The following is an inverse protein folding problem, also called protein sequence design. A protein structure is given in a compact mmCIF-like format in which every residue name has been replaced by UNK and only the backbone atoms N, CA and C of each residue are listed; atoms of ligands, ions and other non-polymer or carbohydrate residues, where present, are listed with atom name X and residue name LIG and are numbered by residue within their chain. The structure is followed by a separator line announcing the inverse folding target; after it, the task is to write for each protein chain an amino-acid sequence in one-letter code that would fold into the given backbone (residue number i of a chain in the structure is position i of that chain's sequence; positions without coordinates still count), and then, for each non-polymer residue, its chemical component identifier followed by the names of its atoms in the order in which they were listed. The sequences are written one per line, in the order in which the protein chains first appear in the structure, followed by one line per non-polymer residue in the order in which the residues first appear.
data_IF_855567105552
#
_entry.id   IF_855567105552
#
_cell.length_a   1.000
_cell.length_b   1.000
_cell.length_c   1.000
_cell.angle_alpha   90.00
_cell.angle_beta   90.00
_cell.angle_gamma   90.00
#
_symmetry.space_group_name_H-M   'P 1'
#
loop_
_entity.id
_entity.type
_entity.pdbx_description
1 polymer ?
#
# COMPACT_ATOMS: atom_id res chain seq x y z
N UNK A 1 -22.65 17.40 10.81
CA UNK A 1 -22.75 18.22 9.17
C UNK A 1 -22.28 16.91 8.17
N UNK A 2 -22.39 16.81 7.33
CA UNK A 2 -21.71 15.91 5.79
C UNK A 2 -20.17 17.14 5.98
N UNK A 3 -19.19 15.74 5.60
CA UNK A 3 -17.57 16.18 5.70
C UNK A 3 -18.01 16.44 4.04
N UNK A 4 -16.74 17.85 3.97
CA UNK A 4 -16.56 18.14 2.54
C UNK A 4 -15.31 17.97 2.21
N UNK A 5 -14.77 16.63 0.93
CA UNK A 5 -14.16 16.06 0.28
C UNK A 5 -13.65 16.93 -0.73
N UNK A 6 -12.88 17.32 -0.75
CA UNK A 6 -11.85 18.07 -2.40
C UNK A 6 -11.35 16.97 -2.88
N UNK A 7 -11.13 16.85 -4.03
CA UNK A 7 -10.00 15.66 -4.66
C UNK A 7 -9.90 16.27 -5.83
N UNK A 8 -8.17 16.71 -5.86
CA UNK A 8 -7.99 16.82 -7.32
C UNK A 8 -6.67 16.37 -7.66
N UNK A 9 -6.23 16.26 -9.00
CA UNK A 9 -5.30 16.10 -9.74
C UNK A 9 -5.97 14.56 -10.63
N UNK A 10 -4.77 13.96 -11.52
CA UNK A 10 -5.21 13.52 -12.85
C UNK A 10 -6.01 12.15 -12.24
N UNK A 11 -7.18 12.32 -11.39
CA UNK A 11 -7.68 10.42 -11.27
C UNK A 11 -8.42 9.89 -12.47
N UNK A 12 -7.70 10.11 -13.43
CA UNK A 12 -8.51 9.78 -14.92
C UNK A 12 -7.81 8.66 -15.21
N UNK A 13 -5.67 8.89 -14.33
CA UNK A 13 -4.99 7.67 -14.72
C UNK A 13 -4.96 6.56 -14.34
N UNK A 14 -4.90 5.32 -14.84
CA UNK A 14 -4.72 3.70 -14.40
C UNK A 14 -4.42 3.84 -13.48
N UNK A 15 -3.33 3.85 -12.73
CA UNK A 15 -2.95 4.00 -11.62
C UNK A 15 -4.02 4.26 -10.39
N UNK A 16 -4.59 5.68 -10.32
CA UNK A 16 -5.34 6.54 -9.48
C UNK A 16 -7.10 5.74 -9.33
N UNK A 17 -7.42 5.17 -10.85
CA UNK A 17 -8.74 4.41 -10.70
C UNK A 17 -9.20 3.47 -9.41
N UNK A 18 -7.94 2.82 -8.50
CA UNK A 18 -8.32 1.83 -7.74
C UNK A 18 -8.39 2.67 -6.49
N UNK A 19 -7.90 3.80 -6.48
CA UNK A 19 -8.16 5.23 -5.26
C UNK A 19 -9.75 5.60 -5.34
N UNK A 20 -9.68 6.27 -6.10
CA UNK A 20 -10.49 6.90 -6.65
C UNK A 20 -12.44 5.89 -6.62
N UNK A 21 -12.47 5.15 -7.18
CA UNK A 21 -13.15 4.09 -6.77
C UNK A 21 -13.34 3.77 -5.48
N UNK A 22 -12.11 3.34 -4.79
CA UNK A 22 -12.31 3.09 -3.22
C UNK A 22 -12.91 4.53 -2.24
N UNK A 23 -12.88 5.57 -2.96
CA UNK A 23 -13.29 6.87 -2.52
C UNK A 23 -14.33 6.96 -2.51
N UNK A 24 -15.08 7.12 -3.84
CA UNK A 24 -16.61 6.31 -4.14
C UNK A 24 -17.30 6.10 -3.58
N UNK A 25 -16.55 4.35 -3.05
CA UNK A 25 -18.09 3.39 -2.18
C UNK A 25 -17.88 3.69 -0.84
N UNK A 26 -16.58 4.29 -0.43
CA UNK A 26 -16.30 4.23 1.12
C UNK A 26 -16.90 5.71 1.41
N UNK A 27 -16.50 6.61 1.04
CA UNK A 27 -16.66 7.95 1.51
C UNK A 27 -17.54 8.49 0.91
N UNK A 28 -19.06 7.89 0.45
CA UNK A 28 -20.21 8.25 -0.01
C UNK A 28 -21.56 9.33 0.62
N UNK A 29 -21.06 9.39 1.87
CA UNK A 29 -21.58 10.21 2.39
C UNK A 29 -21.20 11.88 3.04
N UNK A 30 -19.84 11.65 2.34
CA UNK A 30 -18.93 13.07 1.83
C UNK A 30 -19.48 13.84 0.55
N UNK A 31 -20.18 14.93 0.68
CA UNK A 31 -19.89 15.60 -0.31
C UNK A 31 -18.01 15.94 -0.72
N UNK A 32 -18.41 15.13 -2.20
CA UNK A 32 -17.42 15.06 -3.29
C UNK A 32 -17.37 16.14 -3.94
N UNK A 33 -16.38 17.14 -4.32
CA UNK A 33 -15.97 18.14 -5.12
C UNK A 33 -14.42 17.18 -5.80
N UNK A 34 -14.08 16.94 -7.45
CA UNK A 34 -13.04 16.47 -8.15
C UNK A 34 -12.93 18.03 -9.24
N UNK A 35 -11.53 17.92 -9.28
CA UNK A 35 -10.68 18.56 -10.06
C UNK A 35 -9.48 18.55 -10.47
N UNK A 36 -9.19 18.68 -11.80
CA UNK A 36 -7.71 18.24 -12.45
C UNK A 36 -6.53 19.37 -11.63
N UNK A 37 -6.88 20.29 -11.54
CA UNK A 37 -5.99 21.28 -11.18
C UNK A 37 -6.50 22.25 -9.49
N UNK A 38 -5.23 22.45 -8.93
CA UNK A 38 -5.38 22.46 -7.36
C UNK A 38 -6.02 24.20 -7.58
N UNK A 39 -5.59 25.54 -8.29
CA UNK A 39 -5.99 26.86 -8.54
C UNK A 39 -7.34 26.56 -9.19
N UNK A 40 -8.18 26.01 -9.72
CA UNK A 40 -9.53 25.93 -10.52
C UNK A 40 -10.24 25.55 -9.27
N UNK A 41 -9.84 24.69 -8.30
CA UNK A 41 -10.23 24.22 -6.94
C UNK A 41 -10.12 25.29 -6.15
N UNK A 42 -9.79 26.01 -5.90
CA UNK A 42 -9.21 27.00 -5.00
C UNK A 42 -10.39 27.97 -5.40
N UNK A 43 -10.45 28.06 -6.30
CA UNK A 43 -11.08 29.28 -7.01
C UNK A 43 -13.06 28.90 -7.20
N UNK A 44 -13.46 27.35 -7.16
CA UNK A 44 -13.91 27.24 -7.00
C UNK A 44 -15.08 26.70 -5.66
N UNK A 45 -14.05 26.56 -4.31
CA UNK A 45 -14.46 26.73 -3.01
C UNK A 45 -14.59 28.11 -2.61
N UNK A 46 -13.47 28.83 -3.07
CA UNK A 46 -13.59 29.99 -2.60
C UNK A 46 -14.82 31.10 -3.14
N UNK A 47 -15.72 30.59 -4.29
CA UNK A 47 -16.97 31.04 -5.07
C UNK A 47 -18.24 30.42 -4.09
N UNK A 48 -17.95 29.25 -3.40
CA UNK A 48 -19.09 28.76 -3.15
C UNK A 48 -18.97 29.05 -1.73
N UNK A 49 -17.78 29.32 -1.39
CA UNK A 49 -17.38 29.70 0.40
C UNK A 49 -17.60 28.28 1.26
N UNK A 50 -17.04 26.80 0.55
CA UNK A 50 -16.92 25.84 1.41
C UNK A 50 -15.69 25.82 1.67
N UNK A 51 -15.43 25.24 2.42
CA UNK A 51 -13.75 24.80 3.07
C UNK A 51 -14.01 23.41 3.35
N UNK A 52 -13.02 22.65 2.73
CA UNK A 52 -12.92 20.88 2.74
C UNK A 52 -12.46 20.95 4.14
N UNK A 53 -13.17 19.53 4.41
CA UNK A 53 -12.31 19.12 5.68
C UNK A 53 -11.22 18.28 5.37
N UNK A 54 -11.39 17.47 4.48
CA UNK A 54 -10.06 16.80 4.01
C UNK A 54 -10.42 16.62 2.37
N UNK A 55 -8.67 16.79 2.21
CA UNK A 55 -8.31 17.37 0.65
C UNK A 55 -7.33 16.02 0.24
N UNK A 56 -7.76 15.69 -0.71
CA UNK A 56 -6.93 14.11 -1.49
C UNK A 56 -6.60 15.02 -2.87
N UNK A 57 -5.02 14.87 -2.54
CA UNK A 57 -4.20 15.07 -3.74
C UNK A 57 -3.81 13.80 -4.32
N UNK A 58 -4.13 13.84 -6.08
CA UNK A 58 -3.51 12.58 -6.46
C UNK A 58 -2.43 13.12 -7.49
N UNK A 59 -0.77 13.50 -7.14
CA UNK A 59 -0.04 13.63 -7.97
C UNK A 59 0.27 12.30 -8.36
N UNK A 60 0.64 12.12 -9.49
CA UNK A 60 1.20 11.34 -11.06
C UNK A 60 2.50 11.86 -11.56
N UNK A 61 2.84 12.59 -11.23
CA UNK A 61 4.32 13.48 -11.83
C UNK A 61 4.99 14.32 -10.92
N UNK A 62 6.05 14.54 -10.87
CA UNK A 62 6.76 15.47 -10.28
C UNK A 62 6.48 16.60 -11.19
N UNK A 63 6.97 17.97 -10.25
CA UNK A 63 6.76 19.03 -10.43
C UNK A 63 4.85 19.54 -10.97
N UNK A 64 3.86 18.73 -10.67
CA UNK A 64 2.98 18.77 -10.64
C UNK A 64 2.09 20.06 -10.04
N UNK A 65 2.32 19.99 -9.54
CA UNK A 65 1.98 21.29 -8.47
C UNK A 65 3.25 22.27 -7.88
N UNK A 66 2.80 23.50 -8.08
CA UNK A 66 4.13 24.41 -7.85
C UNK A 66 3.73 24.73 -6.29
N UNK A 67 5.10 25.32 -5.95
CA UNK A 67 4.63 25.55 -4.11
C UNK A 67 4.19 26.72 -4.02
N UNK A 68 3.99 27.65 -4.66
CA UNK A 68 2.94 28.84 -4.54
C UNK A 68 1.26 28.15 -4.50
N UNK A 69 0.88 26.93 -5.43
CA UNK A 69 -0.50 26.91 -4.81
C UNK A 69 -0.14 26.29 -3.96
N UNK A 70 0.62 25.17 -3.61
CA UNK A 70 0.52 24.28 -2.45
C UNK A 70 0.28 25.33 -1.12
N UNK A 71 1.05 26.42 -1.39
CA UNK A 71 1.33 27.56 -0.40
C UNK A 71 -0.03 28.09 -0.05
N UNK A 72 -0.42 28.20 -0.69
CA UNK A 72 -1.99 29.03 -1.39
C UNK A 72 -3.63 28.01 -0.61
N UNK A 73 -2.95 26.37 -1.18
CA UNK A 73 -3.92 25.35 -0.65
C UNK A 73 -3.75 25.68 1.19
N UNK A 74 -2.66 25.51 2.01
CA UNK A 74 -2.90 25.31 3.38
C UNK A 74 -2.95 26.80 3.87
N UNK A 75 -2.47 27.72 3.15
CA UNK A 75 -3.66 29.14 3.79
C UNK A 75 -4.73 29.21 3.33
N UNK A 76 -5.40 28.62 2.41
CA UNK A 76 -6.96 28.88 2.23
C UNK A 76 -7.60 27.84 3.13
N UNK A 77 -7.03 26.42 3.71
CA UNK A 77 -7.64 25.46 4.27
C UNK A 77 -6.51 24.83 4.97
N UNK A 78 -6.40 25.75 6.20
CA UNK A 78 -5.28 25.89 7.23
C UNK A 78 -5.42 25.00 8.64
N UNK A 79 -7.01 24.29 8.30
CA UNK A 79 -7.28 23.29 9.24
C UNK A 79 -8.04 22.14 8.78
N UNK A 80 -8.12 22.08 7.42
CA UNK A 80 -8.25 20.60 6.37
C UNK A 80 -6.88 19.80 6.49
N UNK A 81 -7.30 18.17 6.67
CA UNK A 81 -6.45 17.17 6.72
C UNK A 81 -6.42 17.29 4.84
N UNK A 82 -5.19 17.09 4.43
CA UNK A 82 -4.52 16.73 3.51
C UNK A 82 -3.65 15.49 3.30
N UNK A 83 -4.19 14.38 1.97
CA UNK A 83 -3.50 13.80 1.72
C UNK A 83 -3.28 13.84 0.41
N UNK A 84 -1.70 13.78 0.32
CA UNK A 84 -0.80 13.59 -1.08
C UNK A 84 -0.87 12.47 -1.60
N UNK A 85 -1.56 11.99 -2.52
CA UNK A 85 -1.67 10.20 -2.77
C UNK A 85 -0.49 10.23 -3.80
N UNK A 86 0.64 9.40 -3.72
CA UNK A 86 1.82 9.61 -5.01
C UNK A 86 1.95 8.88 -5.83
N UNK A 87 1.85 9.00 -7.03
CA UNK A 87 2.23 7.80 -8.37
C UNK A 87 3.15 7.25 -7.89
N UNK A 88 3.82 6.45 -9.05
CA UNK A 88 4.78 5.61 -8.97
C UNK A 88 6.57 6.53 -9.32
N UNK A 89 6.46 7.56 -10.11
CA UNK A 89 6.88 8.34 -10.61
C UNK A 89 7.50 9.62 -9.61
N UNK A 90 6.66 9.97 -8.59
CA UNK A 90 7.09 10.97 -7.72
C UNK A 90 7.36 10.28 -6.47
N UNK A 91 7.89 8.94 -6.46
CA UNK A 91 8.30 7.88 -5.30
C UNK A 91 9.59 8.98 -5.11
N UNK A 92 10.91 9.44 -5.97
CA UNK A 92 12.07 10.57 -5.50
C UNK A 92 11.29 11.87 -5.41
N UNK A 93 10.41 12.10 -5.21
CA UNK A 93 10.06 13.37 -5.17
C UNK A 93 10.57 13.77 -3.61
N UNK A 94 10.27 13.52 -2.58
CA UNK A 94 10.41 13.28 -1.55
C UNK A 94 12.16 12.93 -0.41
N UNK A 95 12.96 12.44 -2.12
CA UNK A 95 14.38 12.64 -1.57
C UNK A 95 15.13 14.01 -2.08
N UNK A 96 14.28 14.49 -2.95
CA UNK A 96 15.24 15.76 -3.47
C UNK A 96 14.06 16.77 -3.75
N UNK A 97 12.79 16.92 -3.11
CA UNK A 97 11.88 18.20 -3.21
C UNK A 97 11.18 18.00 -2.11
N UNK A 98 10.50 19.43 -1.29
CA UNK A 98 10.43 19.16 0.19
C UNK A 98 9.13 19.78 -0.53
N UNK A 99 8.14 20.23 -1.43
CA UNK A 99 6.87 20.95 -2.15
C UNK A 99 5.78 20.60 -1.18
N UNK A 100 5.42 19.48 -0.53
CA UNK A 100 4.42 19.00 0.23
C UNK A 100 5.01 18.97 1.72
N UNK A 101 4.51 18.67 3.10
CA UNK A 101 4.79 18.39 4.24
C UNK A 101 5.25 16.85 4.06
N UNK A 102 5.84 16.37 4.74
CA UNK A 102 6.44 15.17 4.89
C UNK A 102 4.99 13.80 5.29
N UNK A 103 4.34 14.43 6.19
CA UNK A 103 2.72 14.03 6.80
C UNK A 103 1.95 13.64 5.89
N UNK A 104 2.12 14.69 5.01
CA UNK A 104 1.24 14.79 3.61
C UNK A 104 0.66 13.40 3.11
N UNK A 105 1.64 13.49 2.59
CA UNK A 105 2.48 12.18 1.36
C UNK A 105 2.33 10.91 1.98
N UNK A 106 1.91 10.38 1.06
CA UNK A 106 1.46 8.59 0.96
C UNK A 106 1.84 8.03 -0.19
N UNK A 107 1.87 6.75 0.00
CA UNK A 107 1.95 6.11 -1.53
C UNK A 107 0.62 5.82 -2.08
N UNK A 108 0.04 5.92 -3.17
CA UNK A 108 -0.82 5.19 -4.07
C UNK A 108 -1.47 4.04 -3.16
N UNK A 109 -0.83 3.34 -3.16
CA UNK A 109 -1.31 2.10 -2.78
C UNK A 109 -1.49 1.59 -1.43
N UNK A 110 -0.91 2.84 -0.14
CA UNK A 110 -1.52 3.07 1.37
C UNK A 110 -2.76 4.49 1.12
N UNK A 111 -2.82 4.83 0.53
CA UNK A 111 -3.73 6.20 0.36
C UNK A 111 -4.82 5.66 1.18
N UNK A 112 -5.38 4.86 1.09
CA UNK A 112 -7.01 4.40 1.12
C UNK A 112 -6.86 4.15 2.76
N UNK A 113 -5.61 3.29 3.25
CA UNK A 113 -5.75 3.44 4.59
C UNK A 113 -5.68 4.90 5.59
N UNK A 114 -4.59 5.88 5.06
CA UNK A 114 -4.42 6.73 5.37
C UNK A 114 -5.21 7.90 5.28
N UNK A 115 -5.97 7.87 4.20
CA UNK A 115 -7.80 8.81 3.73
C UNK A 115 -8.71 8.12 5.05
N UNK A 116 -8.90 6.97 5.23
CA UNK A 116 -9.75 6.57 6.08
C UNK A 116 -8.82 6.73 7.55
N UNK A 117 -8.45 6.83 7.97
CA UNK A 117 -7.86 7.28 9.06
C UNK A 117 -7.42 8.47 9.68
N UNK A 118 -7.64 9.36 8.55
CA UNK A 118 -8.06 10.92 8.64
C UNK A 118 -9.25 11.72 8.97
N UNK A 119 -10.44 10.12 8.11
CA UNK A 119 -11.05 10.45 7.94
C UNK A 119 -12.07 9.95 9.40
N UNK A 120 -11.87 8.91 9.74
CA UNK A 120 -12.00 8.84 11.48
C UNK A 120 -11.94 9.88 12.40
N UNK A 121 -10.74 10.33 11.97
CA UNK A 121 -10.20 11.15 12.88
C UNK A 121 -11.18 12.74 12.83
N UNK A 122 -11.59 13.11 11.66
CA UNK A 122 -12.80 13.97 11.86
C UNK A 122 -13.96 13.95 12.16
N UNK A 123 -14.29 12.30 12.37
CA UNK A 123 -16.01 11.81 12.82
C UNK A 123 -15.49 11.93 14.30
N UNK A 124 -14.61 12.09 14.97
CA UNK A 124 -14.11 12.10 16.18
C UNK A 124 -14.08 10.42 16.92
N UNK A 125 -13.51 9.60 15.82
CA UNK A 125 -13.70 8.03 16.55
C UNK A 125 -12.54 8.06 17.34
N UNK A 126 -12.60 7.64 18.60
CA UNK A 126 -11.59 7.14 19.47
C UNK A 126 -10.16 5.98 18.30
N UNK A 127 -9.11 6.54 19.01
CA UNK A 127 -7.74 5.10 18.78
C UNK A 127 -7.14 5.72 17.53
N UNK A 128 -7.20 6.76 16.95
CA UNK A 128 -6.66 7.69 16.10
C UNK A 128 -5.91 9.08 16.17
N UNK A 129 -4.44 9.53 16.96
CA UNK A 129 -3.88 10.61 17.29
C UNK A 129 -3.95 11.31 15.74
N UNK A 130 -4.16 12.51 15.74
CA UNK A 130 -3.84 13.47 14.48
C UNK A 130 -1.72 13.53 14.32
N UNK A 131 -1.63 13.28 12.58
CA UNK A 131 0.11 13.68 12.62
C UNK A 131 0.13 15.34 12.42
N UNK A 132 0.23 15.72 13.49
CA UNK A 132 0.66 17.00 12.48
C UNK A 132 1.26 17.38 11.51
N UNK A 133 1.73 18.13 10.61
CA UNK A 133 2.46 18.86 9.33
C UNK A 133 3.84 18.34 9.32
N UNK A 134 4.02 19.02 10.65
CA UNK A 134 6.09 19.30 11.38
C UNK A 134 6.50 17.33 11.53
N UNK A 135 5.43 16.39 11.19
CA UNK A 135 5.93 15.01 12.23
C UNK A 135 7.43 14.71 11.03
N UNK A 136 7.90 13.91 12.20
CA UNK A 136 9.57 13.11 11.44
C UNK A 136 9.29 12.41 10.48
N UNK A 137 10.00 11.87 9.89
CA UNK A 137 10.15 10.67 9.15
C UNK A 137 9.75 9.59 9.54
N UNK A 138 9.86 9.20 10.91
CA UNK A 138 9.95 8.18 11.42
C UNK A 138 8.21 8.18 12.77
N UNK A 139 7.90 9.37 12.68
CA UNK A 139 6.58 9.12 12.96
C UNK A 139 5.24 9.07 11.89
N UNK A 140 5.55 9.64 10.57
CA UNK A 140 4.91 9.43 9.91
C UNK A 140 5.01 8.33 9.00
N UNK A 141 6.38 6.85 9.16
CA UNK A 141 6.68 5.88 8.88
C UNK A 141 5.42 5.08 9.81
N UNK A 142 5.76 5.24 10.91
CA UNK A 142 5.50 4.37 12.17
C UNK A 142 3.80 4.83 11.96
N UNK A 143 2.94 6.02 11.80
CA UNK A 143 1.67 5.97 11.37
C UNK A 143 1.18 5.05 9.90
N UNK A 144 1.61 5.27 9.13
CA UNK A 144 1.66 4.32 7.69
C UNK A 144 2.02 3.24 7.71
N UNK A 145 2.71 2.53 8.59
CA UNK A 145 3.35 1.00 8.81
C UNK A 145 3.40 0.91 10.51
N UNK A 146 1.90 1.26 10.99
CA UNK A 146 1.95 0.47 12.27
C UNK A 146 2.46 -0.75 12.34
N UNK A 147 3.60 -0.41 12.85
CA UNK A 147 4.18 -1.98 13.62
C UNK A 147 3.29 -2.51 14.20
N UNK A 148 2.78 -3.80 13.34
CA UNK A 148 1.64 -4.10 14.33
C UNK A 148 2.22 -4.96 15.56
N UNK A 149 2.08 -4.21 16.70
CA UNK A 149 2.42 -4.95 18.07
C UNK A 149 1.44 -5.57 18.34
N UNK A 150 0.27 -5.94 17.49
CA UNK A 150 -0.27 -7.21 17.74
C UNK A 150 -1.17 -7.24 16.45
N UNK A 151 -0.66 -6.97 15.04
CA UNK A 151 -1.16 -8.58 14.46
C UNK A 151 -1.10 -9.88 15.27
N UNK A 152 -2.33 -9.24 16.17
CA UNK A 152 -2.51 -11.05 16.48
C UNK A 152 -3.44 -11.43 14.82
N UNK A 153 -2.33 -12.08 14.58
CA UNK A 153 -2.90 -13.31 13.38
C UNK A 153 -4.14 -13.55 13.98
N UNK A 154 -5.36 -13.76 13.71
CA UNK A 154 -6.19 -14.66 14.32
C UNK A 154 -5.43 -16.14 14.13
N UNK A 155 -4.83 -16.53 15.14
CA UNK A 155 -4.06 -17.96 15.02
C UNK A 155 -4.63 -18.75 14.39
N UNK A 156 -3.84 -19.02 13.11
CA UNK A 156 -4.61 -19.42 11.65
C UNK A 156 -5.20 -20.78 12.20
N UNK A 157 -6.99 -20.66 12.44
CA UNK A 157 -7.45 -21.93 12.76
C UNK A 157 -6.87 -23.68 12.47
N UNK A 158 -6.05 -23.15 12.13
CA UNK A 158 -5.17 -24.58 11.35
C UNK A 158 -3.99 -24.31 10.55
N UNK A 159 -2.76 -24.78 12.06
CA UNK A 159 -1.27 -24.08 11.20
C UNK A 159 -1.22 -25.08 10.23
N UNK A 160 -0.49 -24.24 8.76
CA UNK A 160 -0.34 -24.88 7.91
C UNK A 160 1.34 -24.83 7.62
N UNK A 161 2.22 -25.59 6.96
CA UNK A 161 3.61 -25.67 6.57
C UNK A 161 3.71 -24.85 5.77
N UNK A 162 4.55 -24.36 5.30
CA UNK A 162 5.19 -23.16 4.42
C UNK A 162 6.51 -23.20 3.98
N UNK A 163 6.61 -23.35 3.47
CA UNK A 163 8.62 -23.04 2.34
C UNK A 163 8.51 -21.98 2.19
N UNK A 164 9.38 -21.32 2.31
CA UNK A 164 10.14 -20.31 2.05
C UNK A 164 11.48 -20.21 1.39
N UNK A 165 11.57 -19.80 -0.10
CA UNK A 165 12.12 -19.76 -1.38
C UNK A 165 12.62 -18.28 -1.26
N UNK A 166 13.98 -18.15 -0.87
CA UNK A 166 14.87 -16.42 -0.89
C UNK A 166 15.99 -16.53 -1.27
N UNK A 167 16.57 -15.80 -2.51
CA UNK A 167 18.10 -15.86 -2.09
C UNK A 167 18.88 -15.15 -0.84
N UNK A 168 17.70 -14.18 -0.61
CA UNK A 168 18.15 -13.21 -0.11
C UNK A 168 18.19 -13.48 1.83
N UNK A 169 19.14 -14.04 2.14
CA UNK A 169 19.20 -14.43 3.27
C UNK A 169 18.52 -13.77 4.54
N UNK A 170 18.50 -12.93 4.76
CA UNK A 170 18.14 -11.39 5.67
C UNK A 170 16.45 -11.54 5.09
N UNK A 171 15.91 -11.77 4.02
CA UNK A 171 14.64 -11.40 3.71
C UNK A 171 14.24 -12.73 4.05
N UNK A 172 14.42 -13.74 3.54
CA UNK A 172 14.60 -15.07 4.31
C UNK A 172 14.06 -15.38 5.87
N UNK A 173 15.02 -14.82 6.21
CA UNK A 173 14.82 -15.05 7.82
C UNK A 173 13.16 -14.32 8.06
N UNK A 174 13.29 -13.51 7.89
CA UNK A 174 12.10 -11.74 8.07
C UNK A 174 10.66 -12.94 7.75
N UNK A 175 10.60 -13.29 6.81
CA UNK A 175 9.38 -14.24 6.14
C UNK A 175 8.94 -15.33 7.71
N UNK A 176 10.38 -15.98 7.24
CA UNK A 176 9.78 -17.00 8.39
C UNK A 176 9.69 -16.99 10.06
N UNK A 177 10.54 -15.36 10.08
CA UNK A 177 9.44 -15.14 11.67
C UNK A 177 8.34 -14.51 11.51
N UNK A 178 7.72 -14.07 10.53
CA UNK A 178 5.86 -13.75 10.02
C UNK A 178 5.07 -14.68 9.86
N UNK A 179 6.03 -16.10 9.37
CA UNK A 179 5.36 -16.84 9.24
C UNK A 179 4.61 -17.53 10.49
N UNK A 180 5.99 -17.46 11.30
CA UNK A 180 5.48 -18.62 12.75
C UNK A 180 4.88 -17.54 13.78
N UNK A 181 4.97 -15.72 13.92
CA UNK A 181 4.13 -15.07 14.34
C UNK A 181 2.69 -15.66 13.88
N UNK A 182 2.10 -15.69 12.58
CA UNK A 182 1.06 -15.75 12.15
C UNK A 182 0.72 -17.52 12.45
N UNK A 183 1.25 -18.11 13.60
CA UNK A 183 1.20 -19.38 14.11
C UNK A 183 0.95 -20.61 13.07
N UNK A 184 1.59 -20.61 11.86
CA UNK A 184 2.18 -21.11 11.16
C UNK A 184 3.28 -21.86 11.17
N UNK A 185 3.51 -23.29 10.22
CA UNK A 185 4.95 -23.78 10.62
C UNK A 185 5.85 -23.35 9.17
N UNK A 186 7.49 -23.48 9.91
CA UNK A 186 8.07 -23.12 8.63
C UNK A 186 9.05 -24.54 8.31
N UNK A 187 8.96 -24.70 6.80
CA UNK A 187 9.51 -25.48 6.33
C UNK A 187 11.06 -25.00 6.65
N UNK A 188 11.74 -26.23 7.25
CA UNK A 188 13.47 -25.66 6.76
C UNK A 188 14.16 -26.30 5.47
N UNK A 189 13.33 -27.11 4.44
CA UNK A 189 13.84 -27.74 3.55
C UNK A 189 14.65 -29.01 3.82
N UNK A 190 15.12 -29.57 4.92
CA UNK A 190 15.69 -30.45 4.91
C UNK A 190 15.78 -32.05 5.47
N UNK A 191 14.47 -31.98 5.60
CA UNK A 191 13.29 -33.07 5.62
C UNK A 191 12.98 -34.00 4.28
N UNK A 192 13.23 -34.81 3.96
CA UNK A 192 12.74 -35.56 2.44
C UNK A 192 11.44 -36.05 2.93
N UNK A 193 11.02 -36.07 4.09
CA UNK A 193 9.63 -36.70 4.39
C UNK A 193 8.38 -35.31 4.28
N UNK A 194 8.75 -34.19 5.00
CA UNK A 194 8.32 -33.23 5.46
C UNK A 194 7.32 -32.74 3.51
N UNK A 195 8.13 -33.18 2.37
CA UNK A 195 7.80 -32.42 0.91
C UNK A 195 6.01 -33.19 0.75
N UNK A 196 5.17 -34.29 1.57
CA UNK A 196 4.24 -34.51 1.56
C UNK A 196 3.27 -33.78 1.74
N UNK A 197 3.25 -32.70 3.14
CA UNK A 197 3.21 -31.79 4.09
C UNK A 197 3.03 -30.49 3.45
N UNK A 198 3.79 -29.95 2.75
CA UNK A 198 3.77 -28.44 2.23
C UNK A 198 2.73 -27.76 1.82
N UNK A 199 1.77 -27.15 2.33
CA UNK A 199 0.92 -26.81 1.95
C UNK A 199 0.73 -25.26 1.05
N UNK A 200 1.92 -24.84 1.21
CA UNK A 200 1.94 -22.99 0.59
C UNK A 200 3.65 -23.12 0.76
N UNK A 201 3.55 -22.34 -0.26
CA UNK A 201 4.89 -21.85 -1.21
C UNK A 201 5.17 -20.37 -1.22
N UNK A 202 6.18 -19.75 -0.46
CA UNK A 202 6.43 -18.25 -0.69
C UNK A 202 7.42 -18.27 -1.35
N UNK A 203 7.75 -17.84 -2.85
CA UNK A 203 8.87 -17.87 -3.93
C UNK A 203 9.27 -16.28 -3.96
N UNK A 204 10.53 -15.39 -3.16
CA UNK A 204 11.24 -14.82 -3.89
C UNK A 204 11.66 -14.80 -5.22
N UNK A 205 10.81 -14.19 -6.05
CA UNK A 205 11.32 -13.62 -7.64
C UNK A 205 12.10 -12.94 -8.28
N UNK A 206 12.80 -12.02 -7.00
CA UNK A 206 13.93 -10.94 -6.93
C UNK A 206 15.34 -11.96 -7.13
N UNK A 207 16.21 -11.33 -7.11
CA UNK A 207 15.77 -10.24 -8.38
C UNK A 207 15.51 -11.09 -10.02
N UNK A 208 14.74 -10.39 -11.03
CA UNK A 208 14.43 -11.27 -11.63
C UNK A 208 15.36 -12.00 -12.75
N UNK A 209 15.23 -13.10 -13.44
CA UNK A 209 15.81 -13.58 -14.15
C UNK A 209 14.76 -14.49 -15.12
N UNK A 210 15.14 -14.85 -16.30
CA UNK A 210 14.34 -15.70 -16.97
C UNK A 210 13.85 -16.59 -16.98
N UNK A 211 14.92 -17.30 -15.69
CA UNK A 211 14.70 -18.74 -15.21
C UNK A 211 13.88 -18.62 -14.54
N UNK A 212 12.80 -17.50 -13.75
CA UNK A 212 12.17 -17.50 -12.48
C UNK A 212 10.74 -18.27 -13.12
N UNK A 213 10.23 -17.94 -14.15
CA UNK A 213 9.29 -19.31 -14.74
C UNK A 213 9.73 -19.92 -14.59
N UNK A 214 10.73 -21.17 -15.79
CA UNK A 214 11.03 -22.84 -15.36
C UNK A 214 11.17 -22.59 -13.68
N UNK A 215 11.66 -22.15 -12.49
CA UNK A 215 11.98 -22.82 -11.26
C UNK A 215 10.57 -22.51 -10.88
N UNK A 216 9.37 -22.23 -11.01
CA UNK A 216 8.40 -21.85 -10.50
C UNK A 216 7.70 -23.57 -11.28
N UNK A 217 7.50 -23.70 -12.50
CA UNK A 217 7.29 -25.06 -13.40
C UNK A 217 7.85 -26.08 -12.69
N UNK A 218 9.06 -25.86 -11.71
CA UNK A 218 9.83 -26.79 -11.07
C UNK A 218 9.31 -27.15 -10.09
N UNK A 219 8.63 -26.15 -9.25
CA UNK A 219 8.28 -26.39 -7.50
C UNK A 219 6.58 -26.68 -8.07
N UNK A 220 5.86 -26.40 -9.28
CA UNK A 220 4.60 -26.98 -8.84
C UNK A 220 4.58 -28.16 -9.33
N UNK A 221 5.66 -29.00 -10.19
CA UNK A 221 6.07 -30.45 -10.47
C UNK A 221 6.11 -30.86 -9.02
N UNK A 222 7.19 -30.80 -8.06
CA UNK A 222 7.54 -31.20 -7.18
C UNK A 222 5.88 -31.34 -6.47
N UNK A 223 5.43 -30.03 -5.92
CA UNK A 223 4.01 -29.37 -5.25
C UNK A 223 3.13 -29.45 -5.96
N UNK A 224 2.52 -30.60 -6.48
CA UNK A 224 0.85 -29.97 -7.19
C UNK A 224 0.11 -29.20 -6.88
N UNK A 225 -0.27 -29.70 -5.47
CA UNK A 225 -1.11 -28.88 -4.11
C UNK A 225 -0.60 -28.26 -4.06
N UNK A 226 0.16 -27.82 -3.39
CA UNK A 226 0.79 -26.36 -2.96
C UNK A 226 0.41 -25.28 -3.59
N UNK A 227 -0.74 -24.41 -2.58
CA UNK A 227 -0.41 -22.95 -3.11
C UNK A 227 0.69 -22.33 -3.48
N UNK A 228 1.08 -22.00 -4.51
CA UNK A 228 3.03 -20.85 -4.84
C UNK A 228 2.43 -19.50 -4.92
N UNK A 229 3.06 -18.74 -3.73
CA UNK A 229 2.66 -17.20 -4.01
C UNK A 229 4.18 -17.10 -3.95
N UNK A 230 4.40 -15.68 -4.87
CA UNK A 230 5.57 -15.23 -5.60
C UNK A 230 5.34 -13.91 -4.81
N UNK A 231 6.31 -12.90 -4.28
CA UNK A 231 6.85 -12.13 -4.00
C UNK A 231 7.68 -11.09 -4.96
N UNK A 232 7.59 -10.22 -5.12
CA UNK A 232 8.07 -9.17 -6.15
C UNK A 232 8.09 -7.51 -5.52
N UNK A 233 9.90 -7.50 -5.80
CA UNK A 233 9.70 -5.86 -4.98
C UNK A 233 8.84 -4.75 -5.73
N UNK A 234 8.54 -4.77 -6.90
CA UNK A 234 7.92 -4.02 -7.88
C UNK A 234 6.85 -5.11 -8.58
N UNK A 235 5.66 -4.34 -8.68
CA UNK A 235 4.54 -5.02 -9.51
C UNK A 235 5.21 -5.00 -11.28
N UNK A 236 5.20 -6.01 -11.85
CA UNK A 236 6.19 -5.59 -13.16
C UNK A 236 4.20 -6.99 -13.55
N UNK A 237 3.68 -6.25 -14.93
CA UNK A 237 2.46 -6.68 -15.29
C UNK A 237 2.88 -8.47 -16.23
N UNK A 238 3.57 -7.96 -16.95
CA UNK A 238 4.52 -8.94 -17.76
C UNK A 238 5.15 -10.31 -16.66
N UNK A 239 5.58 -10.01 -15.68
CA UNK A 239 6.57 -11.01 -15.21
C UNK A 239 5.66 -11.53 -14.42
N UNK A 240 4.23 -10.86 -13.88
CA UNK A 240 3.41 -11.15 -12.70
C UNK A 240 2.26 -12.16 -13.93
N UNK A 241 2.11 -11.94 -15.35
CA UNK A 241 1.27 -12.91 -16.14
C UNK A 241 2.36 -14.27 -16.45
N UNK A 242 3.53 -13.97 -16.59
CA UNK A 242 4.56 -15.10 -16.81
C UNK A 242 4.58 -16.39 -15.14
N UNK A 243 4.84 -15.62 -14.41
CA UNK A 243 4.41 -16.33 -13.05
C UNK A 243 3.71 -17.14 -13.13
N UNK A 244 2.38 -16.21 -13.34
CA UNK A 244 0.97 -17.19 -13.26
C UNK A 244 1.44 -18.18 -13.97
N UNK A 245 1.37 -18.21 -15.43
CA UNK A 245 1.30 -18.98 -16.28
C UNK A 245 2.50 -19.96 -16.08
N UNK A 246 3.29 -19.51 -14.85
CA UNK A 246 4.17 -20.94 -14.77
C UNK A 246 3.32 -21.56 -13.66
N UNK A 247 2.56 -21.14 -13.11
CA UNK A 247 1.70 -22.28 -11.91
C UNK A 247 1.62 -21.27 -10.36
N UNK A 248 2.24 -20.23 -10.43
CA UNK A 248 1.73 -19.11 -9.26
C UNK A 248 0.40 -18.77 -9.11
N UNK A 249 0.01 -19.30 -7.72
CA UNK A 249 -1.42 -19.05 -7.80
C UNK A 249 -1.70 -17.29 -7.46
N UNK A 250 -0.80 -16.35 -6.86
CA UNK A 250 -0.90 -15.57 -6.34
C UNK A 250 0.29 -14.83 -6.27
N UNK A 251 0.30 -13.23 -6.73
CA UNK A 251 1.62 -12.44 -6.65
C UNK A 251 1.05 -11.40 -5.91
N UNK A 252 2.01 -10.82 -4.57
CA UNK A 252 2.12 -9.97 -3.80
C UNK A 252 3.58 -9.39 -4.02
N UNK A 253 3.40 -8.23 -3.63
CA UNK A 253 4.88 -7.07 -3.25
C UNK A 253 5.62 -7.42 -1.69
N UNK A 254 6.55 -7.65 -1.65
CA UNK A 254 7.55 -7.49 -0.53
C UNK A 254 7.74 -7.06 0.24
N UNK A 255 7.30 -5.62 -0.02
CA UNK A 255 7.56 -4.54 0.44
C UNK A 255 5.55 -3.39 1.03
N UNK A 256 4.60 -4.53 0.80
CA UNK A 256 3.37 -4.57 1.10
C UNK A 256 2.54 -4.24 2.19
N UNK A 257 1.56 -4.81 2.18
CA UNK A 257 0.71 -5.12 3.43
C UNK A 257 1.59 -6.75 4.04
N UNK A 258 2.23 -6.75 5.47
CA UNK A 258 2.21 -8.10 5.52
C UNK A 258 0.89 -9.05 6.08
N UNK A 259 0.02 -8.45 5.94
CA UNK A 259 -1.41 -9.58 6.47
C UNK A 259 -1.71 -10.09 5.01
N UNK A 260 -1.31 -9.06 3.95
CA UNK A 260 -1.99 -9.64 2.50
C UNK A 260 -0.83 -10.91 2.19
N UNK A 261 0.22 -11.37 2.59
CA UNK A 261 0.95 -12.16 2.17
C UNK A 261 0.69 -13.69 3.19
N UNK A 262 0.33 -13.21 5.00
CA UNK A 262 0.12 -13.89 5.68
C UNK A 262 -1.69 -14.51 4.86
N UNK A 263 -2.46 -13.80 4.65
CA UNK A 263 -3.91 -14.01 4.51
C UNK A 263 -3.77 -14.70 2.85
N UNK A 264 -2.63 -14.45 2.41
CA UNK A 264 -2.52 -15.67 1.17
C UNK A 264 -2.26 -16.95 1.24
N UNK A 265 -1.16 -17.23 2.22
CA UNK A 265 -1.35 -18.68 2.86
C UNK A 265 -2.20 -19.63 3.21
#
# INVERSE_FOLDING_TARGET
MPLNLLIVGQTQRAEAKPLVEWLSATLSTAVQEHFTDLTLALEAALRTNTIPDLIVIVQSQPDEFSSTEIASLFAFAPLARVVVAYGAWCESDGRTRHTWPLAARVSLSSAPARIEREWRLLNGMPGSEPLPLSSSREEVFAVDHPVCEQTTFEQAASPMTVLVISPDPAYRRYLNELIAAAGHRVDAGHHPEARSTTIAILFDADPWDDSRPDQVRSLRQQHPMSNIIALMSASHPQHEAELIAAGVTSVRTKLGDQAAIVTAI
#
